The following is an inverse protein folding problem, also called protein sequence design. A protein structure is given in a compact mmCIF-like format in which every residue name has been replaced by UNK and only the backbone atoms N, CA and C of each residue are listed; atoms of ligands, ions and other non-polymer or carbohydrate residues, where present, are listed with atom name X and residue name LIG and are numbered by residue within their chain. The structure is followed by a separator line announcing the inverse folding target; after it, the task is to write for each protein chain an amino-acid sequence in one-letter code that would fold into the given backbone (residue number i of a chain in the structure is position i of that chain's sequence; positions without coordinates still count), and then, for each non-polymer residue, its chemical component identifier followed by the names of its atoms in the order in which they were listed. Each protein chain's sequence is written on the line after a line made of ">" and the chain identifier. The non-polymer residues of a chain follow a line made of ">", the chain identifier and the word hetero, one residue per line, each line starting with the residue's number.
data_IF_043433064879
#
_entry.id   IF_043433064879
#
_cell.length_a   1.000
_cell.length_b   1.000
_cell.length_c   1.000
_cell.angle_alpha   90.00
_cell.angle_beta   90.00
_cell.angle_gamma   90.00
#
_symmetry.space_group_name_H-M   'P 1'
#
loop_
_entity.id
_entity.type
_entity.pdbx_description
1 polymer ?
#
# COMPACT_ATOMS: atom_id res chain seq x y z
N UNK A 1 -22.35 14.46 29.99
CA UNK A 1 -21.99 13.46 29.23
C UNK A 1 -22.28 13.09 27.22
N UNK A 2 -23.95 13.40 27.64
CA UNK A 2 -24.64 13.53 26.42
C UNK A 2 -24.08 14.32 25.25
N UNK A 3 -23.56 15.77 25.51
CA UNK A 3 -23.39 16.78 24.43
C UNK A 3 -22.61 16.94 23.68
N UNK A 4 -21.35 16.10 24.43
CA UNK A 4 -20.27 16.39 22.72
C UNK A 4 -20.32 14.97 21.99
N UNK A 5 -21.43 14.12 21.55
CA UNK A 5 -21.92 13.48 20.42
C UNK A 5 -22.21 13.87 19.65
N UNK A 6 -23.07 14.93 19.59
CA UNK A 6 -23.78 15.98 18.61
C UNK A 6 -22.92 16.22 17.59
N UNK A 7 -21.41 16.98 18.20
CA UNK A 7 -20.76 17.89 17.16
C UNK A 7 -19.71 16.84 15.92
N UNK A 8 -19.55 15.68 16.69
CA UNK A 8 -19.32 14.44 15.90
C UNK A 8 -19.44 14.18 15.09
N UNK A 9 -20.82 13.73 15.10
CA UNK A 9 -21.01 13.07 13.66
C UNK A 9 -21.60 14.29 12.82
N UNK A 10 -22.09 15.21 13.14
CA UNK A 10 -22.03 16.65 12.08
C UNK A 10 -20.97 17.08 11.21
N UNK A 11 -19.55 17.20 12.01
CA UNK A 11 -18.40 17.09 11.60
C UNK A 11 -18.03 16.04 10.26
N UNK A 12 -18.52 14.91 10.52
CA UNK A 12 -18.15 13.63 9.98
C UNK A 12 -18.94 13.14 9.00
N UNK A 13 -20.29 13.66 8.97
CA UNK A 13 -21.36 14.09 7.84
C UNK A 13 -20.89 14.87 6.74
N UNK A 14 -20.52 15.98 7.47
CA UNK A 14 -20.00 17.09 6.18
C UNK A 14 -18.44 17.24 5.96
N UNK A 15 -17.63 16.14 6.57
CA UNK A 15 -16.44 15.23 6.00
C UNK A 15 -16.89 14.57 4.89
N UNK A 16 -17.92 13.43 4.80
CA UNK A 16 -18.08 12.49 4.05
C UNK A 16 -18.66 13.01 2.60
N UNK A 17 -19.49 14.77 3.10
CA UNK A 17 -20.58 15.22 1.92
C UNK A 17 -19.45 16.31 0.92
N UNK A 18 -18.42 16.48 1.90
CA UNK A 18 -17.44 17.18 1.02
C UNK A 18 -16.55 16.31 -0.57
N UNK A 19 -16.71 15.05 -0.62
CA UNK A 19 -15.60 14.59 -0.90
C UNK A 19 -16.17 13.66 -2.26
N UNK A 20 -17.21 14.66 -2.64
CA UNK A 20 -17.82 14.09 -4.41
C UNK A 20 -18.00 15.11 -5.42
N UNK A 21 -16.76 15.55 -5.51
CA UNK A 21 -16.57 15.99 -6.62
C UNK A 21 -15.61 14.52 -7.80
N UNK A 22 -16.38 13.60 -8.14
CA UNK A 22 -15.60 12.59 -8.86
C UNK A 22 -15.02 12.67 -9.77
N UNK A 23 -13.49 13.48 -9.73
CA UNK A 23 -12.49 13.82 -10.58
C UNK A 23 -12.70 12.65 -11.81
N UNK A 24 -13.77 12.34 -12.41
CA UNK A 24 -13.50 11.41 -13.92
C UNK A 24 -12.53 11.72 -14.37
N UNK A 25 -11.19 12.16 -14.12
CA UNK A 25 -9.99 11.96 -14.65
C UNK A 25 -9.19 11.11 -13.82
N UNK A 26 -9.62 10.99 -12.08
CA UNK A 26 -9.04 9.97 -11.29
C UNK A 26 -9.36 8.68 -11.68
N UNK A 27 -11.03 8.16 -11.61
CA UNK A 27 -11.82 7.57 -12.45
C UNK A 27 -10.89 6.40 -13.11
N UNK A 28 -10.44 7.17 -14.63
CA UNK A 28 -9.58 6.77 -15.61
C UNK A 28 -8.66 6.05 -15.89
N UNK A 29 -7.86 6.95 -15.14
CA UNK A 29 -6.80 6.88 -14.36
C UNK A 29 -6.25 5.50 -13.76
N UNK A 30 -7.47 5.37 -12.59
CA UNK A 30 -7.22 4.12 -12.03
C UNK A 30 -7.32 3.14 -12.50
N UNK A 31 -8.70 3.33 -13.67
CA UNK A 31 -9.20 2.30 -14.71
C UNK A 31 -8.12 1.89 -15.66
N UNK A 32 -7.56 2.80 -16.12
CA UNK A 32 -6.08 2.43 -16.99
C UNK A 32 -5.18 1.90 -16.17
N UNK A 33 -4.84 2.13 -15.34
CA UNK A 33 -3.67 1.37 -14.63
C UNK A 33 -3.87 -0.29 -13.90
N UNK A 34 -5.23 -0.09 -14.05
CA UNK A 34 -5.76 -1.66 -13.74
C UNK A 34 -6.02 -2.34 -14.59
N UNK A 35 -6.29 -2.12 -15.91
CA UNK A 35 -5.84 -2.86 -16.89
C UNK A 35 -4.75 -2.94 -17.55
N UNK A 36 -3.84 -2.14 -17.78
CA UNK A 36 -2.56 -2.22 -18.16
C UNK A 36 -1.52 -2.74 -16.97
N UNK A 37 -2.01 -2.85 -15.91
CA UNK A 37 -1.46 -3.94 -14.74
C UNK A 37 -1.77 -5.11 -15.10
N UNK A 38 -3.39 -5.54 -15.33
CA UNK A 38 -3.79 -6.72 -15.38
C UNK A 38 -3.43 -7.09 -17.03
N UNK A 39 -2.77 -6.42 -17.97
CA UNK A 39 -2.70 -6.57 -19.35
C UNK A 39 -1.03 -7.44 -19.05
N UNK A 40 -0.20 -6.71 -18.46
CA UNK A 40 0.86 -6.98 -17.97
C UNK A 40 1.37 -8.41 -17.14
N UNK A 41 0.49 -8.31 -16.38
CA UNK A 41 0.58 -9.60 -15.44
C UNK A 41 0.32 -10.91 -16.14
N UNK A 42 -0.66 -10.71 -16.91
CA UNK A 42 -0.86 -12.20 -18.32
C UNK A 42 0.08 -11.82 -19.28
N UNK A 43 0.83 -10.99 -19.72
CA UNK A 43 1.87 -10.83 -20.54
C UNK A 43 3.59 -11.56 -19.85
N UNK A 44 3.47 -11.35 -18.52
CA UNK A 44 4.70 -11.54 -18.32
C UNK A 44 4.23 -13.11 -17.51
N UNK A 45 3.16 -13.78 -17.26
CA UNK A 45 2.70 -14.98 -16.63
C UNK A 45 2.76 -15.02 -15.23
N UNK A 46 2.57 -13.99 -14.78
CA UNK A 46 2.72 -14.03 -12.91
C UNK A 46 2.32 -15.31 -12.55
N UNK A 47 1.97 -16.20 -11.59
CA UNK A 47 1.14 -17.10 -10.94
C UNK A 47 0.08 -16.25 -10.73
N UNK A 48 -0.11 -15.27 -9.83
CA UNK A 48 -1.58 -14.77 -9.18
C UNK A 48 -1.77 -12.92 -9.70
N UNK A 49 -2.07 -12.70 -11.28
CA UNK A 49 -2.50 -11.67 -11.35
C UNK A 49 -2.98 -10.63 -10.96
N UNK A 50 -3.83 -11.17 -9.64
CA UNK A 50 -4.97 -10.69 -8.91
C UNK A 50 -4.11 -9.73 -8.05
N UNK A 51 -2.69 -9.94 -7.54
CA UNK A 51 -2.32 -9.25 -5.99
C UNK A 51 -1.88 -8.16 -7.14
N UNK A 52 -0.93 -7.82 -8.47
CA UNK A 52 -0.71 -7.03 -9.08
C UNK A 52 -1.79 -6.00 -9.07
N UNK A 53 -3.50 -5.99 -9.35
CA UNK A 53 -4.18 -5.12 -9.47
C UNK A 53 -4.79 -4.96 -8.32
N UNK A 54 -4.76 -5.60 -7.30
CA UNK A 54 -4.63 -4.95 -5.78
C UNK A 54 -4.17 -4.12 -5.67
N UNK A 55 -2.46 -4.17 -5.69
CA UNK A 55 -1.43 -2.89 -5.00
C UNK A 55 -2.20 -1.98 -6.01
N UNK A 56 -2.52 -2.00 -7.48
CA UNK A 56 -3.09 -0.61 -8.20
C UNK A 56 -4.07 -0.13 -6.82
N UNK A 57 -5.08 -0.92 -6.76
CA UNK A 57 -6.27 -0.50 -6.22
C UNK A 57 -5.81 0.17 -4.74
N UNK A 58 -4.67 -0.02 -4.14
CA UNK A 58 -4.38 0.19 -3.19
C UNK A 58 -3.58 1.65 -3.34
N UNK A 59 -2.72 1.62 -4.08
CA UNK A 59 -1.45 2.56 -4.25
C UNK A 59 -2.14 4.13 -4.98
N UNK A 60 -3.37 3.76 -5.12
CA UNK A 60 -4.20 5.04 -6.10
C UNK A 60 -4.55 5.98 -5.06
N UNK A 61 -4.03 7.05 -5.35
CA UNK A 61 -4.07 8.03 -4.82
C UNK A 61 -4.74 9.64 -5.65
N UNK A 62 -5.21 10.39 -5.35
CA UNK A 62 -5.68 11.54 -6.17
C UNK A 62 -4.60 12.22 -6.38
N UNK A 63 -3.56 12.64 -5.45
CA UNK A 63 -2.37 13.29 -5.21
C UNK A 63 -1.16 12.36 -5.57
N UNK A 64 0.32 13.08 -6.53
CA UNK A 64 0.98 12.17 -7.03
C UNK A 64 2.07 12.01 -6.38
N UNK A 65 2.20 13.08 -5.52
CA UNK A 65 3.02 13.51 -3.73
C UNK A 65 2.67 11.91 -2.87
N UNK A 66 1.07 11.74 -2.40
CA UNK A 66 0.88 10.99 -1.95
C UNK A 66 1.07 9.56 -2.13
N UNK A 67 0.76 9.42 -3.31
CA UNK A 67 1.20 7.93 -4.01
C UNK A 67 2.29 7.56 -4.32
N UNK A 68 3.39 8.65 -4.25
CA UNK A 68 5.18 8.26 -4.25
C UNK A 68 5.20 7.83 -2.69
N UNK A 69 4.79 8.31 -2.11
CA UNK A 69 5.06 8.35 -0.40
C UNK A 69 4.44 6.96 -0.10
N UNK A 70 3.45 6.12 -0.80
CA UNK A 70 2.62 5.23 -0.44
C UNK A 70 3.55 3.82 -1.46
N UNK A 71 3.70 4.45 -2.64
CA UNK A 71 4.85 3.46 -3.37
C UNK A 71 5.43 3.22 -2.23
N UNK A 72 6.23 4.20 -1.96
CA UNK A 72 7.94 3.62 -1.13
C UNK A 72 7.33 2.98 0.10
N UNK A 73 6.78 3.13 0.56
CA UNK A 73 6.18 2.50 2.39
C UNK A 73 5.88 1.40 1.54
N UNK A 74 5.31 1.01 0.53
CA UNK A 74 4.73 -0.36 0.10
C UNK A 74 5.97 -1.36 0.15
N UNK A 75 6.94 -1.04 -0.45
CA UNK A 75 8.37 -1.36 -1.42
C UNK A 75 9.07 -1.97 -0.19
N UNK A 76 8.89 -0.75 0.65
CA UNK A 76 10.08 -1.11 2.03
C UNK A 76 9.37 -2.16 2.68
N UNK A 77 8.03 -2.12 2.95
CA UNK A 77 7.43 -2.50 3.87
C UNK A 77 7.20 -4.67 3.31
N UNK A 78 7.46 -4.18 2.03
CA UNK A 78 7.60 -5.78 1.28
C UNK A 78 8.76 -6.48 1.73
N UNK A 79 9.88 -5.50 1.58
CA UNK A 79 11.54 -6.07 1.41
C UNK A 79 11.45 -6.35 2.49
N UNK A 80 11.10 -6.04 3.79
CA UNK A 80 11.57 -6.38 4.90
C UNK A 80 10.93 -7.22 5.53
N UNK A 81 9.70 -7.48 5.07
CA UNK A 81 8.73 -8.63 5.53
C UNK A 81 8.91 -10.07 4.90
N UNK A 82 9.81 -9.72 3.35
CA UNK A 82 10.22 -10.58 3.56
C UNK A 82 11.60 -11.04 3.38
N UNK A 83 12.78 -11.16 3.68
CA UNK A 83 14.26 -10.40 4.61
C UNK A 83 13.40 -11.47 6.03
N UNK A 84 12.08 -10.82 6.81
CA UNK A 84 12.15 -11.00 8.15
C UNK A 84 11.62 -13.05 7.84
N UNK A 85 10.64 -13.28 7.29
CA UNK A 85 9.94 -14.42 6.88
C UNK A 85 11.06 -15.54 6.15
N UNK A 86 11.93 -15.34 5.67
CA UNK A 86 13.47 -15.51 5.27
C UNK A 86 13.96 -15.90 6.09
N UNK A 87 14.46 -15.15 7.18
CA UNK A 87 14.93 -15.41 8.57
C UNK A 87 14.55 -16.22 9.37
N UNK A 88 12.97 -16.07 9.62
CA UNK A 88 12.21 -16.91 10.14
C UNK A 88 12.23 -18.24 9.74
N UNK A 89 11.95 -18.37 8.46
CA UNK A 89 12.21 -20.26 7.57
C UNK A 89 13.26 -20.89 7.95
N UNK A 90 14.29 -20.47 7.79
CA UNK A 90 15.81 -20.76 8.17
C UNK A 90 15.74 -21.26 9.18
N UNK A 91 14.71 -20.79 10.75
CA UNK A 91 14.87 -21.64 11.78
C UNK A 91 13.83 -22.35 12.20
N UNK A 92 12.64 -22.40 11.21
CA UNK A 92 11.48 -23.17 11.92
C UNK A 92 10.80 -23.83 10.79
N UNK A 93 11.57 -23.98 9.42
CA UNK A 93 10.87 -24.53 8.86
C UNK A 93 10.39 -26.22 8.49
N UNK A 94 10.97 -26.40 9.85
CA UNK A 94 10.40 -28.22 10.51
C UNK A 94 9.39 -28.29 11.08
N UNK A 95 9.02 -27.14 11.60
CA UNK A 95 8.13 -27.04 12.93
C UNK A 95 7.21 -25.38 12.53
N UNK A 96 6.30 -26.49 11.77
CA UNK A 96 5.09 -24.88 11.66
C UNK A 96 4.05 -24.31 12.89
N UNK A 97 3.83 -24.88 13.97
CA UNK A 97 3.64 -24.58 15.70
C UNK A 97 4.89 -23.15 15.91
N UNK A 98 5.97 -23.14 15.73
CA UNK A 98 7.46 -22.65 15.88
C UNK A 98 7.47 -21.57 14.90
N UNK A 99 7.13 -21.46 13.79
CA UNK A 99 6.74 -20.70 12.99
C UNK A 99 5.36 -19.54 12.89
N UNK A 100 4.37 -20.43 13.77
CA UNK A 100 3.09 -19.21 13.89
C UNK A 100 3.36 -18.79 15.05
N UNK A 101 4.30 -19.18 16.44
CA UNK A 101 4.64 -18.14 17.58
C UNK A 101 5.33 -17.19 17.02
N UNK A 102 6.88 -17.18 16.41
CA UNK A 102 7.67 -15.69 15.82
C UNK A 102 6.90 -15.18 14.71
N UNK A 103 5.82 -15.86 13.89
CA UNK A 103 5.34 -14.55 12.98
C UNK A 103 3.97 -14.09 13.97
N UNK A 104 3.74 -14.28 14.95
CA UNK A 104 3.10 -13.95 16.06
C UNK A 104 3.51 -12.58 16.92
N UNK A 105 4.91 -12.87 17.27
CA UNK A 105 6.14 -12.03 17.76
C UNK A 105 5.91 -11.02 16.86
N UNK A 106 6.29 -11.47 15.55
CA UNK A 106 6.91 -10.03 14.69
C UNK A 106 5.65 -9.07 14.45
N UNK A 107 4.29 -9.74 14.34
CA UNK A 107 3.14 -9.12 14.30
C UNK A 107 2.68 -7.86 15.47
N UNK A 108 3.16 -9.28 16.40
CA UNK A 108 2.96 -7.81 18.02
C UNK A 108 4.02 -6.66 17.97
N UNK A 109 5.44 -7.67 17.49
CA UNK A 109 6.29 -6.13 17.33
C UNK A 109 6.15 -5.07 16.35
N UNK A 110 5.36 -5.47 15.07
CA UNK A 110 5.00 -4.55 14.04
C UNK A 110 3.97 -3.41 14.32
N UNK A 111 3.17 -4.14 15.36
CA UNK A 111 2.03 -3.35 15.84
C UNK A 111 2.46 -2.11 16.52
N UNK A 112 3.13 -2.73 17.62
CA UNK A 112 3.84 -1.84 18.33
C UNK A 112 4.66 -0.78 17.79
N UNK A 113 5.33 -1.20 16.71
CA UNK A 113 6.16 -0.30 16.14
C UNK A 113 4.93 0.92 15.24
N UNK A 114 4.36 0.16 14.83
CA UNK A 114 3.34 0.97 14.07
C UNK A 114 2.10 2.05 15.23
N UNK A 115 1.90 1.81 15.98
CA UNK A 115 1.28 2.95 17.17
C UNK A 115 2.30 4.04 17.17
N UNK A 116 3.98 3.99 17.85
CA UNK A 116 4.77 4.84 17.44
C UNK A 116 5.11 5.91 16.26
N UNK A 117 4.76 5.25 15.29
CA UNK A 117 4.74 6.14 13.91
C UNK A 117 3.64 6.86 13.36
N UNK A 118 4.52 8.28 12.88
CA UNK A 118 2.78 8.93 12.01
C UNK A 118 2.88 8.49 10.55
N UNK A 119 2.38 9.09 9.87
CA UNK A 119 1.85 8.91 8.83
C UNK A 119 2.54 7.49 7.79
N UNK A 120 2.84 7.67 6.72
CA UNK A 120 3.11 6.28 5.90
C UNK A 120 4.12 5.68 5.91
N UNK A 121 5.10 5.55 7.12
CA UNK A 121 5.45 4.72 8.22
C UNK A 121 4.32 3.49 8.80
N UNK A 122 3.58 3.97 9.02
CA UNK A 122 2.72 2.96 9.64
C UNK A 122 2.19 2.35 9.18
N UNK A 123 1.78 3.09 7.95
CA UNK A 123 1.07 1.73 6.48
C UNK A 123 2.31 0.90 6.34
N UNK A 124 3.49 1.23 6.05
CA UNK A 124 4.82 0.44 5.98
C UNK A 124 4.73 -0.48 6.75
N UNK A 125 4.87 -0.52 8.24
CA UNK A 125 5.29 -1.33 9.20
C UNK A 125 4.04 -2.39 9.37
N UNK A 126 2.52 -1.47 9.28
CA UNK A 126 1.24 -2.77 9.26
C UNK A 126 1.48 -3.90 8.29
N UNK A 127 2.06 -3.23 6.59
CA UNK A 127 2.30 -4.04 5.65
C UNK A 127 3.52 -5.14 5.37
N UNK A 128 4.44 -5.00 6.61
CA UNK A 128 5.62 -5.53 6.93
C UNK A 128 4.86 -6.97 7.46
N UNK A 129 3.93 -6.99 8.66
CA UNK A 129 3.72 -7.82 9.54
C UNK A 129 2.46 -8.37 8.38
N UNK A 130 1.69 -7.94 7.55
CA UNK A 130 0.82 -8.74 6.84
C UNK A 130 1.81 -9.54 5.57
N UNK A 131 2.49 -9.08 4.87
CA UNK A 131 3.51 -9.80 4.11
C UNK A 131 3.97 -11.01 4.51
N UNK A 132 4.87 -10.76 5.73
CA UNK A 132 5.73 -12.18 6.54
C UNK A 132 4.56 -12.99 6.93
N UNK A 133 3.26 -12.78 7.25
CA UNK A 133 2.31 -13.79 7.56
C UNK A 133 1.82 -14.22 6.24
N UNK A 134 1.75 -13.73 5.36
CA UNK A 134 0.97 -14.37 4.50
C UNK A 134 1.99 -15.59 3.89
N UNK A 135 3.56 -15.32 3.64
CA UNK A 135 4.47 -15.57 2.75
C UNK A 135 4.85 -17.15 4.13
N UNK A 136 4.77 -16.36 5.36
CA UNK A 136 5.30 -17.35 6.17
C UNK A 136 3.69 -18.87 6.27
N UNK A 137 2.80 -18.27 6.32
CA UNK A 137 1.84 -19.38 6.60
C UNK A 137 1.72 -20.36 4.88
N UNK A 138 1.82 -19.46 4.26
CA UNK A 138 2.23 -20.34 2.46
C UNK A 138 3.10 -21.60 2.61
N UNK A 139 4.40 -20.52 3.61
CA UNK A 139 5.72 -21.96 3.80
C UNK A 139 5.02 -22.82 4.71
N UNK A 140 4.63 -22.80 5.40
CA UNK A 140 3.85 -23.78 6.25
C UNK A 140 3.07 -24.92 6.00
N UNK A 141 2.70 -24.89 4.74
CA UNK A 141 1.46 -25.79 3.55
C UNK A 141 2.46 -27.08 2.87
N UNK A 142 3.82 -26.60 2.36
CA UNK A 142 4.44 -26.81 1.96
C UNK A 142 6.19 -26.46 2.60
N UNK A 143 6.84 -27.15 3.40
CA UNK A 143 8.04 -27.06 3.76
C UNK A 143 9.38 -26.98 2.82
N UNK A 144 9.69 -25.81 1.90
CA UNK A 144 10.49 -26.47 1.38
C UNK A 144 11.29 -25.05 0.88
N UNK A 145 12.68 -24.97 1.43
CA UNK A 145 13.56 -23.31 0.39
C UNK A 145 13.33 -23.25 -0.78
N UNK A 146 12.68 -23.95 -1.48
CA UNK A 146 12.71 -23.31 -2.92
C UNK A 146 11.25 -22.58 -2.94
N UNK A 147 10.29 -23.35 -1.96
CA UNK A 147 9.04 -22.59 -2.45
C UNK A 147 9.14 -21.39 -1.89
N UNK A 148 9.91 -21.20 -0.66
CA UNK A 148 9.88 -19.72 -0.15
C UNK A 148 10.32 -18.79 -1.32
N UNK A 149 11.47 -19.10 -1.88
CA UNK A 149 11.93 -18.19 -2.72
C UNK A 149 10.90 -17.81 -3.43
N UNK A 150 10.27 -18.91 -4.88
CA UNK A 150 9.33 -18.31 -5.56
C UNK A 150 8.35 -17.67 -4.79
N UNK A 151 7.69 -17.97 -4.02
CA UNK A 151 6.66 -17.16 -2.98
C UNK A 151 6.85 -15.95 -3.24
N UNK A 152 8.14 -15.89 -2.38
CA UNK A 152 8.35 -14.28 -2.13
C UNK A 152 9.12 -13.66 -2.97
N UNK A 153 9.67 -13.96 -4.58
CA UNK A 153 9.81 -13.58 -5.83
C UNK A 153 8.50 -13.11 -6.40
N UNK A 154 7.79 -14.08 -6.57
CA UNK A 154 6.22 -13.57 -6.96
C UNK A 154 5.52 -12.77 -6.41
N UNK A 155 5.66 -12.33 -5.29
CA UNK A 155 5.42 -10.94 -4.29
C UNK A 155 6.17 -9.94 -4.46
N UNK A 156 7.01 -10.10 -4.97
CA UNK A 156 7.71 -8.92 -5.25
C UNK A 156 7.66 -8.11 -6.65
N UNK A 157 7.62 -9.06 -7.81
CA UNK A 157 7.42 -8.66 -9.00
C UNK A 157 5.98 -8.39 -9.20
N UNK A 158 4.73 -9.33 -8.66
CA UNK A 158 3.42 -8.78 -8.87
C UNK A 158 3.28 -7.51 -8.24
N UNK A 159 3.85 -7.15 -7.13
CA UNK A 159 3.82 -5.67 -6.45
C UNK A 159 4.63 -4.68 -7.07
N UNK A 160 5.70 -5.03 -7.93
CA UNK A 160 6.27 -4.11 -8.83
C UNK A 160 5.51 -4.00 -9.52
N UNK A 161 5.60 -4.56 -10.63
CA UNK A 161 4.38 -4.47 -11.85
C UNK A 161 2.80 -3.37 -11.22
N UNK A 162 2.62 -4.25 -10.20
CA UNK A 162 1.58 -2.83 -9.99
C UNK A 162 1.79 -1.57 -9.84
N UNK A 163 2.54 -1.46 -9.18
CA UNK A 163 3.04 -0.21 -8.69
C UNK A 163 3.73 0.57 -9.82
N UNK A 164 4.44 -0.06 -10.80
CA UNK A 164 4.87 0.46 -12.12
C UNK A 164 3.87 0.94 -12.82
N UNK A 165 3.13 -0.29 -13.34
CA UNK A 165 1.98 0.34 -13.81
C UNK A 165 1.02 1.67 -13.13
N UNK A 166 0.69 1.61 -12.12
CA UNK A 166 0.54 2.46 -11.32
C UNK A 166 0.72 4.39 -11.67
N UNK A 167 1.77 3.79 -11.10
CA UNK A 167 3.42 4.95 -11.67
C UNK A 167 3.39 5.59 -12.91
N UNK A 168 3.15 5.02 -14.02
CA UNK A 168 3.20 4.74 -15.29
C UNK A 168 2.18 5.75 -16.12
N UNK A 169 0.65 4.98 -15.21
CA UNK A 169 -0.35 5.87 -15.87
C UNK A 169 -0.56 7.46 -15.00
N UNK A 170 0.06 7.30 -13.68
CA UNK A 170 -0.08 8.59 -12.86
C UNK A 170 0.83 9.62 -13.66
N UNK A 171 2.16 9.30 -14.36
CA UNK A 171 3.02 10.30 -15.05
C UNK A 171 2.37 10.67 -16.59
N UNK A 172 1.99 9.41 -16.83
CA UNK A 172 1.69 9.72 -17.96
C UNK A 172 0.05 10.94 -18.89
N UNK A 173 -0.66 10.88 -16.97
CA UNK A 173 -1.64 11.89 -17.14
C UNK A 173 -1.62 12.12 -16.20
N UNK A 174 -1.30 13.72 -16.01
CA UNK A 174 -0.70 14.33 -14.83
C UNK A 174 -2.34 15.28 -14.44
N UNK A 175 -2.43 15.13 -13.05
CA UNK A 175 -3.34 15.43 -12.25
C UNK A 175 -3.81 16.98 -11.86
N UNK A 176 -4.62 17.64 -12.34
CA UNK A 176 -4.32 19.17 -12.27
C UNK A 176 -4.65 19.87 -10.98
N UNK A 177 -4.99 18.84 -9.73
CA UNK A 177 -5.29 18.74 -7.99
C UNK A 177 -3.65 18.99 -7.83
N UNK A 178 -2.73 18.40 -8.20
CA UNK A 178 -1.30 19.00 -7.97
C UNK A 178 -1.27 20.65 -8.25
N UNK A 179 -1.06 21.06 -9.31
CA UNK A 179 -1.10 22.41 -9.97
C UNK A 179 -1.83 23.42 -8.45
N UNK A 180 -3.19 22.67 -8.00
CA UNK A 180 -3.84 23.55 -6.90
C UNK A 180 -2.92 23.63 -5.66
N UNK A 181 -2.80 22.63 -5.17
CA UNK A 181 -1.48 22.31 -3.81
C UNK A 181 -1.10 23.01 -3.85
N UNK A 182 0.32 23.04 -5.17
CA UNK A 182 1.46 23.61 -5.13
C UNK A 182 0.44 25.85 -5.39
N UNK A 183 -0.19 25.90 -5.84
CA UNK A 183 -0.52 27.67 -5.95
C UNK A 183 -1.30 27.36 -4.43
N UNK A 184 -1.85 26.88 -3.98
CA UNK A 184 -2.30 27.58 -2.86
C UNK A 184 -1.41 27.20 -1.29
N UNK A 185 -0.27 26.00 -1.81
CA UNK A 185 0.91 26.42 -0.76
C UNK A 185 1.69 27.36 -0.77
N UNK A 186 1.78 28.32 -2.31
CA UNK A 186 2.54 29.48 -2.38
C UNK A 186 1.56 30.28 -1.60
N UNK A 187 0.95 30.20 -2.29
CA UNK A 187 -0.35 31.60 -1.75
C UNK A 187 0.11 31.74 0.08
N UNK A 188 -0.33 30.30 0.52
CA UNK A 188 -0.04 30.37 1.87
C UNK A 188 1.42 30.95 2.30
N UNK A 189 2.14 30.98 1.76
CA UNK A 189 3.93 31.22 2.18
C UNK A 189 3.87 32.67 1.81
N UNK A 190 3.26 32.90 0.65
CA UNK A 190 3.38 34.28 -0.14
C UNK A 190 2.31 35.85 0.75
N UNK A 191 1.60 34.86 1.85
CA UNK A 191 0.20 35.85 2.77
C UNK A 191 -0.63 36.20 1.54
N UNK A 192 -0.84 36.03 0.70
CA UNK A 192 -1.77 36.81 -0.80
C UNK A 192 -2.90 35.71 -1.09
N UNK A 193 -3.83 36.00 -0.51
CA UNK A 193 -5.46 35.49 -0.97
C UNK A 193 -5.69 35.48 -2.42
N UNK A 194 -4.36 35.59 -3.02
CA UNK A 194 -5.05 35.84 -4.55
C UNK A 194 -5.59 34.70 -5.50
N UNK A 195 -5.89 34.86 -6.61
CA UNK A 195 -7.05 34.09 -7.22
C UNK A 195 -5.69 32.82 -8.01
N UNK A 196 -5.92 31.75 -8.16
CA UNK A 196 -5.80 30.52 -9.06
C UNK A 196 -7.11 29.95 -9.10
#
# INVERSE_FOLDING_TARGET
>A
MAVMTGRATAAVTKAVHFGQRVDYLFALRFWLATLLAWWAAIALQLDKPYWAVMTVAVVSYPSQGMLIAKFIARLLGTLIGILMVTALAGISLNAPWLMSIYLALWLAFCTYVAGGTRGMATYGCALCGYTSAIAGFGISVSPSPYNLFFISQARLSEIALGLAAALLVTFLLPSRLDNRLFCRRRNLIAGERGNC
#
